data_IF_901139856440
#
_entry.id   IF_901139856440
#
_cell.length_a   1.000
_cell.length_b   1.000
_cell.length_c   1.000
_cell.angle_alpha   90.00
_cell.angle_beta   90.00
_cell.angle_gamma   90.00
#
_symmetry.space_group_name_H-M   'P 1'
#
loop_
_entity.id
_entity.type
_entity.pdbx_description
1 polymer ?
#
# COMPACT_ATOMS: atom_id res chain seq x y z
N UNK A 1 -42.70 13.91 -31.60
CA UNK A 1 -41.80 12.47 -31.49
C UNK A 1 -40.73 12.71 -30.69
N UNK A 2 -40.56 12.44 -29.55
CA UNK A 2 -39.44 12.68 -28.56
C UNK A 2 -38.40 12.05 -28.87
N UNK A 3 -37.09 12.54 -29.29
CA UNK A 3 -35.81 12.23 -29.82
C UNK A 3 -35.15 11.52 -28.78
N UNK A 4 -34.30 10.45 -29.26
CA UNK A 4 -33.23 9.65 -28.35
C UNK A 4 -32.09 10.58 -28.91
N UNK A 5 -31.56 10.79 -27.79
CA UNK A 5 -30.46 12.63 -27.86
C UNK A 5 -28.64 11.60 -27.27
N UNK A 6 -28.89 10.09 -27.39
CA UNK A 6 -27.42 9.63 -26.88
C UNK A 6 -27.51 9.48 -25.05
N UNK A 7 -29.25 10.13 -24.67
CA UNK A 7 -29.03 10.76 -23.17
C UNK A 7 -28.95 9.32 -22.29
N UNK A 8 -29.20 7.66 -23.01
CA UNK A 8 -28.65 6.51 -21.94
C UNK A 8 -27.98 6.33 -22.09
N UNK A 9 -26.88 6.24 -22.94
CA UNK A 9 -25.33 5.65 -23.08
C UNK A 9 -24.51 6.52 -22.17
N UNK A 10 -24.85 7.74 -21.88
CA UNK A 10 -24.63 9.01 -21.40
C UNK A 10 -24.61 9.50 -20.12
N UNK A 11 -26.06 9.04 -19.53
CA UNK A 11 -26.15 8.44 -17.92
C UNK A 11 -25.36 7.60 -17.69
N UNK A 12 -25.56 6.43 -18.38
CA UNK A 12 -24.64 4.82 -18.10
C UNK A 12 -23.38 5.29 -17.57
N UNK A 13 -22.61 6.43 -18.85
CA UNK A 13 -20.91 6.44 -18.44
C UNK A 13 -21.17 7.78 -16.69
N UNK A 14 -22.36 8.02 -16.89
CA UNK A 14 -21.97 9.43 -15.44
C UNK A 14 -22.09 8.16 -14.06
N UNK A 15 -23.09 7.67 -14.12
CA UNK A 15 -23.62 6.45 -13.29
C UNK A 15 -22.99 5.56 -12.92
N UNK A 16 -22.01 5.41 -13.42
CA UNK A 16 -20.56 4.55 -13.58
C UNK A 16 -19.38 5.38 -12.46
N UNK A 17 -19.23 6.35 -13.05
CA UNK A 17 -18.39 7.21 -11.80
C UNK A 17 -18.90 7.81 -10.80
N UNK A 18 -20.07 7.77 -10.51
CA UNK A 18 -21.14 8.10 -9.37
C UNK A 18 -21.05 6.96 -8.24
N UNK A 19 -21.12 5.44 -8.60
CA UNK A 19 -20.88 4.69 -8.00
C UNK A 19 -19.83 4.56 -7.82
N UNK A 20 -17.98 4.85 -8.38
CA UNK A 20 -16.95 4.81 -8.13
C UNK A 20 -16.75 5.80 -6.78
N UNK A 21 -17.97 6.70 -7.12
CA UNK A 21 -17.45 7.88 -5.79
C UNK A 21 -18.53 7.25 -4.26
N UNK A 22 -19.09 6.30 -4.41
CA UNK A 22 -19.64 5.89 -3.47
C UNK A 22 -18.95 6.02 -2.13
N UNK A 23 -19.68 6.64 -1.18
CA UNK A 23 -19.34 7.00 0.31
C UNK A 23 -18.25 8.25 0.44
N UNK A 24 -18.50 9.09 -0.91
CA UNK A 24 -17.45 10.37 -0.62
C UNK A 24 -18.39 11.30 0.13
N UNK A 25 -17.60 12.04 0.72
CA UNK A 25 -17.98 13.33 1.63
C UNK A 25 -19.12 14.22 0.59
N UNK A 26 -19.99 14.73 1.15
CA UNK A 26 -21.09 15.82 0.66
C UNK A 26 -21.65 15.30 -0.93
N UNK A 27 -21.46 16.18 -1.40
CA UNK A 27 -22.01 16.35 -2.82
C UNK A 27 -20.71 15.19 -4.14
N UNK A 28 -19.80 14.72 -3.63
CA UNK A 28 -18.65 14.41 -4.48
C UNK A 28 -19.36 12.75 -4.38
N UNK A 29 -20.33 12.09 -3.82
CA UNK A 29 -21.03 10.96 -3.77
C UNK A 29 -21.93 11.12 -5.32
N UNK A 30 -22.73 12.15 -5.25
CA UNK A 30 -24.04 12.35 -5.88
C UNK A 30 -23.78 13.21 -7.31
N UNK A 31 -22.98 14.37 -7.22
CA UNK A 31 -23.18 15.10 -8.31
C UNK A 31 -21.63 14.41 -9.43
N UNK A 32 -22.44 14.40 -10.42
CA UNK A 32 -21.27 14.22 -11.60
C UNK A 32 -20.07 15.00 -11.66
N UNK A 33 -19.81 16.17 -11.94
CA UNK A 33 -18.85 17.15 -12.06
C UNK A 33 -17.63 16.81 -10.64
N UNK A 34 -18.02 17.11 -9.66
CA UNK A 34 -17.35 16.74 -8.52
C UNK A 34 -17.16 15.31 -8.51
N UNK A 35 -17.98 14.19 -8.32
CA UNK A 35 -17.60 12.75 -8.31
C UNK A 35 -16.57 12.72 -9.18
N UNK A 36 -16.31 13.01 -10.24
CA UNK A 36 -15.80 12.88 -11.12
C UNK A 36 -14.09 13.60 -11.05
N UNK A 37 -14.08 14.52 -10.46
CA UNK A 37 -13.22 15.31 -9.95
C UNK A 37 -12.48 14.55 -8.79
N UNK A 38 -13.06 14.18 -7.95
CA UNK A 38 -13.05 13.29 -6.88
C UNK A 38 -12.26 11.86 -7.03
N UNK A 39 -12.92 10.84 -7.79
CA UNK A 39 -12.51 9.79 -8.18
C UNK A 39 -11.43 9.77 -8.95
N UNK A 40 -10.79 10.83 -9.79
CA UNK A 40 -9.17 10.97 -10.38
C UNK A 40 -8.46 11.20 -9.31
N UNK A 41 -9.07 12.35 -8.21
CA UNK A 41 -7.70 12.19 -7.17
C UNK A 41 -7.70 11.13 -6.35
N UNK A 42 -8.60 10.22 -5.69
CA UNK A 42 -8.53 9.10 -5.32
C UNK A 42 -7.33 8.32 -6.08
N UNK A 43 -8.07 7.88 -7.63
CA UNK A 43 -6.85 7.22 -8.08
C UNK A 43 -5.69 7.71 -7.83
N UNK A 44 -5.42 8.91 -8.18
CA UNK A 44 -3.71 9.36 -7.93
C UNK A 44 -3.22 9.03 -6.82
N UNK A 45 -3.80 9.36 -5.49
CA UNK A 45 -3.70 9.30 -4.34
C UNK A 45 -3.69 7.26 -4.18
N UNK A 46 -4.58 6.56 -4.72
CA UNK A 46 -4.51 5.23 -4.59
C UNK A 46 -2.70 4.91 -4.94
N UNK A 47 -2.74 5.21 -6.18
CA UNK A 47 -1.21 4.94 -7.25
C UNK A 47 -0.41 5.68 -5.73
N UNK A 48 0.12 6.54 -5.62
CA UNK A 48 0.80 6.92 -4.43
C UNK A 48 0.88 6.03 -3.38
N UNK A 49 -0.25 5.84 -2.80
CA UNK A 49 -0.65 5.12 -1.92
C UNK A 49 -0.07 3.71 -1.63
N UNK A 50 -0.11 2.85 -2.87
CA UNK A 50 0.30 1.70 -2.89
C UNK A 50 1.72 1.61 -3.15
N UNK A 51 2.48 2.56 -3.37
CA UNK A 51 4.07 2.96 -3.70
C UNK A 51 4.51 3.32 -1.88
N UNK A 52 3.75 3.91 -1.33
CA UNK A 52 4.04 3.83 -0.09
C UNK A 52 3.78 3.16 0.95
N UNK A 53 2.77 2.75 0.77
CA UNK A 53 2.32 0.71 1.27
C UNK A 53 3.63 -0.09 1.63
N UNK A 54 4.32 -0.04 0.47
CA UNK A 54 5.46 -1.03 0.33
C UNK A 54 6.59 -0.13 1.18
N UNK A 55 6.73 0.64 1.62
CA UNK A 55 7.89 1.66 2.05
C UNK A 55 7.18 1.14 3.27
N UNK A 56 6.07 1.72 4.01
CA UNK A 56 6.08 1.76 5.13
C UNK A 56 5.66 0.09 5.87
N UNK A 57 5.83 -0.69 5.22
CA UNK A 57 5.74 -2.27 5.39
C UNK A 57 7.36 -2.44 6.06
N UNK A 58 7.84 -2.14 4.85
CA UNK A 58 9.39 -2.25 4.78
C UNK A 58 9.90 -1.70 6.02
N UNK A 59 9.37 -0.39 6.52
CA UNK A 59 10.00 0.43 7.87
C UNK A 59 9.20 -0.63 8.89
N UNK A 60 8.20 -0.88 8.75
CA UNK A 60 7.45 -1.82 9.98
C UNK A 60 8.57 -2.87 10.19
N UNK A 61 9.11 -3.54 9.23
CA UNK A 61 9.55 -4.78 9.26
C UNK A 61 10.75 -5.10 9.83
N UNK A 62 11.80 -3.45 9.70
CA UNK A 62 12.76 -3.24 10.24
C UNK A 62 12.96 -2.94 11.79
N UNK A 63 11.71 -2.53 11.93
CA UNK A 63 11.83 -2.09 13.36
C UNK A 63 11.41 -2.94 14.36
N UNK A 64 10.32 -4.12 13.75
CA UNK A 64 10.42 -5.52 14.48
C UNK A 64 11.68 -6.34 14.25
N UNK A 65 12.13 -6.32 13.27
CA UNK A 65 13.51 -6.82 12.86
C UNK A 65 14.82 -6.91 14.13
N UNK A 66 14.98 -5.40 14.57
CA UNK A 66 15.95 -4.47 15.31
C UNK A 66 15.44 -4.75 16.72
N UNK A 67 13.86 -4.80 17.35
CA UNK A 67 13.62 -5.11 18.11
C UNK A 67 13.90 -6.64 18.91
N UNK A 68 13.69 -7.73 17.90
CA UNK A 68 13.93 -8.99 18.34
C UNK A 68 15.53 -9.33 18.00
N UNK A 69 16.12 -8.16 17.68
CA UNK A 69 17.74 -8.44 17.92
C UNK A 69 18.60 -7.97 19.04
N UNK A 70 17.29 -7.03 19.79
CA UNK A 70 17.37 -6.55 20.75
C UNK A 70 17.23 -7.27 22.15
N UNK A 71 16.68 -7.79 22.03
CA UNK A 71 16.12 -9.18 22.46
C UNK A 71 16.76 -9.92 23.12
N UNK A 72 18.06 -10.43 22.20
CA UNK A 72 18.93 -11.21 21.72
C UNK A 72 19.95 -10.69 23.07
N UNK A 73 20.24 -9.51 22.48
CA UNK A 73 21.61 -8.77 23.11
C UNK A 73 21.18 -7.41 22.58
N UNK A 74 21.55 -6.13 23.34
CA UNK A 74 21.38 -5.11 23.43
C UNK A 74 22.33 -3.77 22.56
N UNK A 75 23.16 -4.53 22.38
CA UNK A 75 24.31 -3.99 21.79
C UNK A 75 24.41 -4.81 20.07
N UNK A 76 23.08 -5.64 19.65
CA UNK A 76 22.58 -6.40 18.71
C UNK A 76 21.74 -5.24 17.58
N UNK A 77 22.43 -4.71 17.22
CA UNK A 77 21.14 -3.51 16.23
C UNK A 77 21.16 -4.17 14.42
N UNK A 78 19.71 -3.80 14.12
CA UNK A 78 19.60 -4.36 13.21
C UNK A 78 20.89 -3.89 11.71
N UNK A 79 21.47 -3.02 11.91
CA UNK A 79 22.63 -2.57 11.01
C UNK A 79 23.44 -3.69 10.77
N UNK A 80 23.97 -4.36 12.09
CA UNK A 80 24.91 -5.41 12.45
C UNK A 80 24.31 -6.68 11.86
N UNK A 81 23.22 -6.94 12.21
CA UNK A 81 22.69 -8.21 11.38
C UNK A 81 22.36 -8.49 10.21
N UNK A 82 22.03 -7.50 9.44
CA UNK A 82 21.87 -7.47 8.41
C UNK A 82 23.06 -7.43 7.18
N UNK A 83 24.15 -6.82 7.71
CA UNK A 83 25.69 -6.74 7.44
C UNK A 83 26.05 -8.44 7.33
N UNK A 84 25.18 -9.12 8.73
CA UNK A 84 26.24 -10.33 8.82
C UNK A 84 25.49 -11.37 7.96
N UNK A 85 23.73 -11.27 7.51
CA UNK A 85 23.20 -11.99 6.08
C UNK A 85 23.94 -11.65 4.94
N UNK A 86 24.55 -10.24 4.57
CA UNK A 86 25.26 -9.99 3.43
C UNK A 86 26.26 -10.95 3.43
N UNK A 87 26.92 -11.14 4.27
CA UNK A 87 28.49 -11.84 4.77
C UNK A 87 28.02 -13.32 4.18
N UNK A 88 26.56 -13.69 4.85
CA UNK A 88 26.05 -15.45 4.81
C UNK A 88 25.67 -15.67 3.16
N UNK A 89 25.36 -14.36 2.54
CA UNK A 89 25.27 -14.15 1.05
C UNK A 89 23.49 -14.58 1.08
N UNK A 90 22.78 -14.34 2.10
CA UNK A 90 21.40 -14.61 1.90
C UNK A 90 20.99 -12.69 1.24
N UNK A 91 20.01 -12.97 0.81
CA UNK A 91 19.09 -11.79 -0.14
C UNK A 91 17.87 -11.64 0.52
N UNK A 92 17.31 -10.54 -0.29
CA UNK A 92 15.78 -10.12 0.12
C UNK A 92 15.53 -10.64 1.76
N UNK A 93 16.65 -9.95 2.37
CA UNK A 93 16.70 -10.31 3.61
C UNK A 93 15.13 -9.77 4.57
N UNK A 94 14.89 -8.38 4.82
CA UNK A 94 14.31 -8.05 5.24
C UNK A 94 12.53 -8.61 4.95
N UNK A 95 12.68 -9.33 4.17
CA UNK A 95 10.55 -9.37 3.48
C UNK A 95 10.75 -11.08 3.96
N UNK A 96 11.98 -11.92 4.16
CA UNK A 96 11.78 -13.29 4.33
C UNK A 96 12.09 -13.24 6.31
N UNK A 97 12.46 -12.68 6.49
CA UNK A 97 12.76 -12.47 7.83
C UNK A 97 11.40 -12.13 8.72
N UNK A 98 10.46 -11.19 8.05
CA UNK A 98 9.25 -10.95 8.31
C UNK A 98 8.65 -11.84 8.40
N UNK A 99 8.41 -12.54 7.64
CA UNK A 99 7.61 -14.12 7.05
C UNK A 99 8.40 -14.91 8.02
N UNK A 100 9.36 -15.03 8.64
CA UNK A 100 9.69 -15.86 9.96
C UNK A 100 10.38 -17.18 9.43
N UNK A 101 10.85 -17.17 7.71
CA UNK A 101 11.24 -18.28 7.36
C UNK A 101 12.60 -18.96 7.20
N UNK A 102 13.45 -17.80 8.02
CA UNK A 102 14.60 -17.97 8.45
C UNK A 102 15.12 -18.22 9.96
N UNK A 103 14.12 -17.83 10.72
CA UNK A 103 14.06 -18.15 11.87
C UNK A 103 14.91 -19.46 12.79
N UNK A 104 14.93 -20.33 12.03
CA UNK A 104 15.05 -21.70 11.86
C UNK A 104 16.93 -21.89 11.55
N UNK A 105 16.90 -20.68 10.96
CA UNK A 105 18.75 -21.19 9.83
C UNK A 105 19.79 -20.05 10.16
N UNK A 106 18.97 -19.35 11.17
CA UNK A 106 20.29 -18.10 12.05
C UNK A 106 20.59 -18.85 13.13
N UNK A 107 21.73 -19.46 13.28
CA UNK A 107 22.55 -19.49 14.36
C UNK A 107 23.14 -18.38 14.81
N UNK A 108 23.39 -17.55 15.91
CA UNK A 108 23.77 -16.59 16.08
C UNK A 108 25.34 -16.88 17.19
#
# INVERSE_FOLDING_TARGET
>A
MPRARGRVPAHARHRKVIKAAKGFYGRRKNTFRTAQAAVVKAGVNAYKGRKQKKRNFRSLWIQRINAACRVIDESFTYSRFIDGLSKAGVTDKVKILANGEIKTKITF
#
